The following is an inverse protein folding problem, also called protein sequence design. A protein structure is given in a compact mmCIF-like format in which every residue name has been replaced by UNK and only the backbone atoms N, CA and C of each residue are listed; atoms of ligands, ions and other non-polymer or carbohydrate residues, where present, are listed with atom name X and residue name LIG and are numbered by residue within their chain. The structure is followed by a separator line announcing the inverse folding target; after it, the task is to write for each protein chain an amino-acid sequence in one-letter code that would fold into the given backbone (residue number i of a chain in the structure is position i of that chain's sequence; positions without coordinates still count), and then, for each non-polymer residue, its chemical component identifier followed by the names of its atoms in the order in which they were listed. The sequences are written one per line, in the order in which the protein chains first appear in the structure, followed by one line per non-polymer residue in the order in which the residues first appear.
data_IF_850362373571
#
_entry.id   IF_850362373571
#
_cell.length_a   1.000
_cell.length_b   1.000
_cell.length_c   1.000
_cell.angle_alpha   90.00
_cell.angle_beta   90.00
_cell.angle_gamma   90.00
#
_symmetry.space_group_name_H-M   'P 1'
#
loop_
_entity.id
_entity.type
_entity.pdbx_description
1 polymer ?
#
# COMPACT_ATOMS: atom_id res chain seq x y z
N UNK A 1 11.10 9.91 -15.88
CA UNK A 1 9.95 9.46 -15.12
C UNK A 1 10.58 7.59 -14.56
N UNK A 2 9.74 7.68 -13.30
CA UNK A 2 10.48 6.11 -12.85
C UNK A 2 9.36 5.22 -13.24
N UNK A 3 10.10 3.76 -13.71
CA UNK A 3 8.95 3.04 -14.49
C UNK A 3 7.65 2.88 -13.81
N UNK A 4 6.64 2.87 -14.36
CA UNK A 4 5.27 2.69 -14.36
C UNK A 4 5.23 0.91 -13.95
N UNK A 5 5.71 0.23 -14.65
CA UNK A 5 5.74 -1.22 -13.79
C UNK A 5 7.22 -1.27 -14.10
N UNK A 6 7.40 -2.32 -13.22
CA UNK A 6 9.00 -3.05 -12.84
C UNK A 6 8.96 -4.81 -12.65
N UNK A 7 9.15 -5.70 -13.55
CA UNK A 7 8.86 -6.51 -13.61
C UNK A 7 10.21 -7.07 -12.99
N UNK A 8 10.30 -8.45 -11.99
CA UNK A 8 11.38 -9.19 -11.56
C UNK A 8 11.04 -10.49 -11.62
N UNK A 9 11.85 -11.57 -12.05
CA UNK A 9 11.39 -13.23 -11.99
C UNK A 9 9.59 -13.28 -11.78
N UNK A 10 9.16 -13.79 -10.98
CA UNK A 10 7.55 -13.70 -11.16
C UNK A 10 7.19 -12.61 -10.65
N UNK A 11 7.17 -11.81 -10.36
CA UNK A 11 6.82 -10.60 -9.65
C UNK A 11 6.16 -9.29 -10.72
N UNK A 12 5.15 -7.95 -10.29
CA UNK A 12 5.31 -7.28 -11.03
C UNK A 12 4.76 -6.25 -10.45
N UNK A 13 5.88 -5.05 -9.90
CA UNK A 13 5.59 -4.38 -9.15
C UNK A 13 5.52 -2.69 -10.00
N UNK A 14 3.99 -2.24 -9.57
CA UNK A 14 3.54 -1.32 -10.64
C UNK A 14 3.59 0.18 -8.86
N UNK A 15 4.70 0.88 -9.64
CA UNK A 15 5.18 2.21 -8.90
C UNK A 15 3.99 3.14 -8.87
N UNK A 16 3.18 3.38 -9.60
CA UNK A 16 2.26 4.27 -9.68
C UNK A 16 0.82 3.43 -8.82
N UNK A 17 0.19 2.43 -9.46
CA UNK A 17 -0.69 2.32 -8.90
C UNK A 17 -0.42 1.63 -7.15
N UNK A 18 1.06 1.50 -6.51
CA UNK A 18 1.36 0.82 -5.05
C UNK A 18 1.22 -0.53 -4.94
N UNK A 19 1.20 -1.40 -6.56
CA UNK A 19 0.51 -3.02 -6.09
C UNK A 19 1.84 -3.98 -6.20
N UNK A 20 1.84 -4.88 -5.72
CA UNK A 20 3.16 -5.93 -5.62
C UNK A 20 2.02 -7.29 -6.19
N UNK A 21 2.68 -7.79 -6.93
CA UNK A 21 1.49 -8.71 -8.04
C UNK A 21 2.83 -9.90 -8.03
N UNK A 22 2.34 -11.56 -7.69
CA UNK A 22 3.30 -12.74 -7.83
C UNK A 22 2.13 -13.11 -9.11
N UNK A 23 2.72 -13.69 -10.39
CA UNK A 23 1.77 -14.31 -11.35
C UNK A 23 0.81 -13.79 -11.34
N UNK A 24 0.09 -12.28 -11.49
CA UNK A 24 -1.07 -11.81 -11.49
C UNK A 24 -1.68 -11.88 -10.50
N UNK A 25 -1.01 -12.26 -8.97
CA UNK A 25 -1.73 -12.35 -7.78
C UNK A 25 -1.50 -11.06 -7.30
N UNK A 26 -2.18 -10.16 -6.59
CA UNK A 26 -1.73 -9.32 -5.57
C UNK A 26 -1.39 -9.59 -4.45
N UNK A 27 -0.45 -9.25 -3.85
CA UNK A 27 0.42 -9.49 -2.61
C UNK A 27 0.61 -8.47 -1.52
N UNK A 28 -0.48 -8.79 -0.90
CA UNK A 28 -1.03 -7.36 0.66
C UNK A 28 0.42 -7.02 0.96
N UNK A 29 0.65 -5.82 0.65
CA UNK A 29 2.32 -5.28 1.63
C UNK A 29 1.62 -4.22 2.06
N UNK A 30 2.50 -4.04 3.53
CA UNK A 30 2.11 -2.72 4.53
C UNK A 30 2.94 -1.20 3.54
N UNK A 31 2.39 -0.31 3.81
CA UNK A 31 2.99 0.93 3.39
C UNK A 31 4.21 1.26 3.01
N UNK A 32 4.83 1.08 4.14
CA UNK A 32 6.12 1.70 4.22
C UNK A 32 7.52 0.27 3.75
N UNK A 33 6.87 -0.93 3.97
CA UNK A 33 7.50 -2.13 3.49
C UNK A 33 7.27 -2.39 1.58
N UNK A 34 6.14 -1.38 1.27
CA UNK A 34 6.19 -1.28 -0.38
C UNK A 34 6.89 -0.06 -1.15
N UNK A 35 7.13 1.44 -0.19
CA UNK A 35 7.55 2.58 -0.52
C UNK A 35 9.26 1.77 -0.27
N UNK A 36 9.68 1.29 0.69
CA UNK A 36 11.15 1.10 0.85
C UNK A 36 11.42 -0.23 -0.87
N UNK A 37 10.31 -1.08 -1.30
CA UNK A 37 10.85 -2.19 -2.17
C UNK A 37 10.89 -1.09 -3.53
N UNK A 38 9.75 -0.54 -3.69
CA UNK A 38 9.88 0.54 -5.06
C UNK A 38 11.04 1.34 -4.50
N UNK A 39 11.41 1.99 -3.22
CA UNK A 39 12.58 2.83 -3.52
C UNK A 39 14.62 1.80 -4.12
N UNK A 40 13.82 0.42 -3.68
CA UNK A 40 15.53 -0.40 -4.13
C UNK A 40 15.03 -0.24 -5.18
N UNK A 41 13.81 -0.51 -5.78
CA UNK A 41 13.37 -1.51 -7.19
C UNK A 41 14.34 -0.48 -8.26
N UNK A 42 13.71 0.60 -7.57
CA UNK A 42 13.89 1.70 -8.83
C UNK A 42 15.51 2.80 -8.86
N UNK A 43 16.41 1.90 -7.61
CA UNK A 43 17.57 2.25 -7.62
C UNK A 43 18.53 1.75 -8.47
N UNK A 44 17.92 0.30 -9.09
CA UNK A 44 18.39 -0.47 -10.02
C UNK A 44 19.93 -1.12 -10.30
N UNK A 45 19.89 -1.26 -9.00
CA UNK A 45 21.20 -2.34 -7.81
C UNK A 45 21.74 -1.07 -7.81
N UNK A 46 22.21 0.26 -7.63
CA UNK A 46 22.57 0.85 -6.62
C UNK A 46 22.48 0.31 -5.37
N UNK A 47 23.54 0.86 -4.44
CA UNK A 47 23.32 0.64 -3.33
C UNK A 47 22.81 1.86 -2.58
N UNK A 48 21.74 1.39 -1.51
CA UNK A 48 20.81 2.60 -1.03
C UNK A 48 21.26 2.42 0.83
N UNK A 49 21.68 3.58 0.99
CA UNK A 49 22.14 3.36 2.39
C UNK A 49 21.40 3.45 3.40
N UNK A 50 21.62 3.27 4.37
CA UNK A 50 20.55 3.70 5.81
C UNK A 50 19.89 4.62 5.55
N UNK A 51 21.02 6.05 6.03
CA UNK A 51 20.35 7.16 5.79
C UNK A 51 19.20 7.41 4.48
N UNK A 52 19.60 7.72 3.41
CA UNK A 52 18.90 7.27 2.45
C UNK A 52 17.66 6.49 2.57
N UNK A 53 17.29 5.33 3.37
CA UNK A 53 16.36 4.94 3.43
C UNK A 53 15.76 5.66 4.24
N UNK A 54 16.56 6.27 5.39
CA UNK A 54 15.89 6.99 6.74
C UNK A 54 15.30 8.39 5.94
N UNK A 55 15.58 8.89 5.36
CA UNK A 55 15.56 10.20 4.34
C UNK A 55 14.70 10.33 3.48
N UNK A 56 14.15 9.15 2.74
CA UNK A 56 13.24 8.92 2.11
C UNK A 56 12.08 8.50 2.44
N UNK A 57 12.00 7.38 3.17
CA UNK A 57 10.72 7.20 3.96
C UNK A 57 10.06 7.69 4.99
N UNK A 58 10.68 8.32 6.36
CA UNK A 58 10.30 9.16 6.93
C UNK A 58 10.80 10.93 6.95
N UNK A 59 11.74 11.03 6.30
CA UNK A 59 11.89 13.03 5.78
C UNK A 59 12.57 13.54 6.89
N UNK A 60 12.36 14.56 7.38
CA UNK A 60 12.76 15.46 8.51
C UNK A 60 12.42 14.93 9.92
N UNK A 61 11.67 14.44 9.78
CA UNK A 61 10.64 13.75 10.96
C UNK A 61 11.31 12.86 11.77
N UNK A 62 11.72 13.08 12.75
CA UNK A 62 12.30 12.09 14.34
C UNK A 62 11.74 11.52 14.14
N UNK A 63 11.79 9.73 13.76
CA UNK A 63 11.55 9.09 13.41
C UNK A 63 12.92 7.58 13.95
N UNK A 64 11.96 7.73 15.98
CA UNK A 64 13.20 7.36 16.80
C UNK A 64 14.01 5.97 16.81
N UNK A 65 13.21 5.17 15.57
CA UNK A 65 14.22 4.18 15.36
C UNK A 65 13.84 3.42 13.85
N UNK A 66 14.36 4.64 13.05
CA UNK A 66 14.39 4.30 11.58
C UNK A 66 15.41 2.61 11.59
N UNK A 67 16.29 2.44 12.14
CA UNK A 67 17.17 1.22 12.11
C UNK A 67 16.13 -0.22 12.10
N UNK A 68 15.18 0.06 13.34
CA UNK A 68 14.34 -1.25 13.20
C UNK A 68 12.91 -1.06 12.27
N UNK A 69 12.63 0.41 12.14
CA UNK A 69 11.65 0.44 11.12
C UNK A 69 12.68 -0.25 9.73
N UNK A 70 13.77 0.02 9.37
CA UNK A 70 13.82 -0.48 8.15
C UNK A 70 14.32 -2.34 8.47
N UNK A 71 14.76 -2.64 9.19
CA UNK A 71 15.06 -3.58 9.73
C UNK A 71 13.51 -4.50 9.47
N UNK A 72 12.84 -4.36 10.01
CA UNK A 72 11.21 -4.41 10.17
C UNK A 72 10.42 -4.35 8.59
N UNK A 73 10.89 -3.54 7.82
CA UNK A 73 10.43 -3.52 6.53
C UNK A 73 11.02 -4.59 5.63
N UNK A 74 12.52 -4.77 5.89
CA UNK A 74 13.35 -5.79 4.95
C UNK A 74 12.83 -7.00 5.43
N UNK A 75 12.33 -7.36 6.46
CA UNK A 75 11.69 -8.41 6.99
C UNK A 75 10.39 -8.87 6.26
N UNK A 76 9.66 -8.20 5.94
CA UNK A 76 8.38 -8.16 5.18
C UNK A 76 8.59 -7.96 3.85
N UNK A 77 9.16 -7.17 3.77
CA UNK A 77 9.37 -8.06 1.42
C UNK A 77 10.15 -9.25 1.84
N UNK A 78 11.08 -9.02 2.32
CA UNK A 78 11.48 -10.71 2.40
C UNK A 78 10.65 -11.40 2.43
N UNK A 79 9.29 -11.82 3.06
CA UNK A 79 8.45 -12.50 3.69
C UNK A 79 7.23 -12.63 2.41
N UNK A 80 7.16 -11.43 1.52
CA UNK A 80 6.41 -11.41 0.52
C UNK A 80 6.68 -12.20 -0.60
N UNK A 81 8.30 -11.63 -0.88
CA UNK A 81 9.07 -12.11 -2.03
C UNK A 81 9.59 -13.69 -1.88
N UNK A 82 9.72 -14.61 -0.43
CA UNK A 82 10.15 -15.70 0.01
C UNK A 82 11.45 -15.67 -0.26
N UNK A 83 12.45 -14.20 -0.22
CA UNK A 83 13.76 -13.96 -0.16
C UNK A 83 14.40 -14.63 1.21
N UNK A 84 15.33 -15.40 0.60
CA UNK A 84 16.15 -15.94 2.04
C UNK A 84 17.18 -14.79 2.23
N UNK A 85 17.39 -14.22 3.55
CA UNK A 85 18.54 -13.56 4.20
C UNK A 85 19.96 -14.24 3.81
N UNK A 86 20.31 -15.51 3.93
CA UNK A 86 21.63 -15.91 3.74
C UNK A 86 21.75 -16.68 2.04
N UNK A 87 21.20 -16.59 1.50
CA UNK A 87 20.96 -16.69 0.09
C UNK A 87 20.27 -15.42 -0.62
N UNK A 88 20.20 -14.06 -1.11
CA UNK A 88 19.49 -13.70 -1.37
C UNK A 88 19.52 -13.48 -2.71
N UNK A 89 18.03 -13.64 -3.48
CA UNK A 89 17.56 -13.30 -4.55
C UNK A 89 16.99 -11.98 -5.38
N UNK A 90 16.51 -11.48 -4.37
CA UNK A 90 16.16 -10.17 -4.59
C UNK A 90 17.08 -8.84 -3.73
N UNK A 91 16.85 -8.95 -2.32
CA UNK A 91 17.55 -7.88 -1.70
C UNK A 91 18.57 -8.28 -0.76
N UNK A 92 19.79 -7.21 -0.94
CA UNK A 92 20.88 -8.34 -0.52
C UNK A 92 21.17 -7.37 0.69
N UNK A 93 21.55 -7.58 1.84
CA UNK A 93 22.24 -6.79 2.83
C UNK A 93 23.48 -6.38 2.63
N UNK A 94 23.98 -5.31 2.69
CA UNK A 94 25.65 -4.90 2.60
C UNK A 94 25.58 -4.79 4.22
N UNK A 95 26.46 -5.47 5.09
CA UNK A 95 26.68 -4.99 6.48
C UNK A 95 27.47 -3.26 6.46
N UNK A 96 26.71 -3.16 7.53
CA UNK A 96 26.90 -1.72 7.88
C UNK A 96 26.78 -0.49 6.81
N UNK A 97 26.02 -1.24 5.61
CA UNK A 97 26.04 -0.18 4.81
C UNK A 97 24.30 0.54 4.54
N UNK A 98 24.16 -0.79 4.07
CA UNK A 98 22.33 -0.78 3.87
C UNK A 98 21.80 -2.28 2.84
N UNK A 99 21.28 -1.71 1.73
CA UNK A 99 20.79 -2.48 1.26
C UNK A 99 20.61 -2.24 -0.38
N UNK A 100 20.79 -3.39 -1.18
CA UNK A 100 20.86 -3.34 -2.75
C UNK A 100 19.89 -4.49 -3.21
N UNK A 101 18.65 -3.64 -4.23
CA UNK A 101 17.98 -4.49 -4.86
C UNK A 101 18.81 -5.53 -6.65
N UNK A 102 19.37 -6.84 -6.17
CA UNK A 102 19.83 -7.66 -6.88
C UNK A 102 18.61 -8.60 -8.28
N UNK A 103 17.76 -8.28 -7.79
CA UNK A 103 17.25 -9.08 -9.27
C UNK A 103 17.21 -8.47 -10.49
N UNK A 104 17.38 -8.83 -11.76
CA UNK A 104 17.10 -8.95 -13.10
C UNK A 104 15.68 -7.93 -13.44
N UNK A 105 15.90 -6.83 -13.63
CA UNK A 105 14.95 -5.79 -14.15
C UNK A 105 14.19 -5.94 -15.19
N UNK A 106 13.14 -6.10 -15.91
CA UNK A 106 12.61 -5.75 -16.99
C UNK A 106 11.53 -4.94 -16.48
N UNK A 107 11.99 -3.26 -17.26
CA UNK A 107 10.73 -1.76 -16.89
C UNK A 107 10.37 -2.31 -18.18
N UNK A 108 9.24 -2.36 -18.15
CA UNK A 108 7.92 -2.42 -19.34
C UNK A 108 7.67 -0.62 -18.88
N UNK A 109 7.10 0.07 -20.10
CA UNK A 109 6.25 1.02 -20.27
C UNK A 109 4.88 0.44 -20.30
N UNK A 110 4.00 0.39 -19.11
CA UNK A 110 2.41 0.13 -19.27
C UNK A 110 1.93 0.63 -20.29
N UNK A 111 2.11 0.10 -21.25
CA UNK A 111 1.19 0.54 -22.52
C UNK A 111 0.33 -0.77 -22.82
N UNK A 112 -1.27 0.09 -22.20
CA UNK A 112 -2.33 -0.53 -22.67
C UNK A 112 -2.53 -0.70 -24.26
N UNK A 113 -2.30 -2.24 -24.51
CA UNK A 113 -2.78 -3.02 -25.81
C UNK A 113 -2.35 -4.53 -25.31
N UNK A 114 -3.73 -5.47 -25.54
CA UNK A 114 -4.42 -6.12 -26.05
C UNK A 114 -4.90 -5.86 -27.31
N UNK A 115 -3.59 -6.32 -28.13
CA UNK A 115 -3.29 -6.53 -29.61
C UNK A 115 -3.96 -8.22 -29.60
N UNK A 116 -4.84 -8.73 -30.59
CA UNK A 116 -5.09 -9.89 -31.23
C UNK A 116 -6.00 -10.67 -31.56
N UNK A 117 -6.24 -11.41 -33.07
CA UNK A 117 -5.91 -11.79 -34.26
C UNK A 117 -6.54 -11.82 -35.33
N UNK A 118 -5.97 -11.79 -36.35
CA UNK A 118 -6.58 -12.60 -37.33
C UNK A 118 -6.43 -12.32 -38.89
N UNK A 119 -5.03 -12.21 -38.99
CA UNK A 119 -4.48 -12.50 -40.22
C UNK A 119 -4.18 -13.87 -40.89
N UNK A 120 -4.68 -14.77 -41.64
CA UNK A 120 -4.45 -15.92 -42.02
C UNK A 120 -4.44 -16.01 -43.44
N UNK A 121 -3.82 -16.25 -44.36
CA UNK A 121 -3.48 -17.00 -45.24
C UNK A 121 -4.98 -18.14 -45.93
N UNK A 122 -5.25 -17.58 -47.69
CA UNK A 122 -5.09 -18.77 -48.06
C UNK A 122 -5.35 -18.92 -49.66
N UNK A 123 -4.81 -18.70 -50.57
CA UNK A 123 -4.87 -19.45 -51.79
C UNK A 123 -6.34 -19.67 -52.58
N UNK A 124 -6.81 -19.02 -53.44
CA UNK A 124 -7.00 -19.15 -54.80
C UNK A 124 -7.13 -21.22 -55.22
N UNK A 125 -7.44 -21.75 -55.51
CA UNK A 125 -7.72 -22.91 -56.60
C UNK A 125 -9.16 -22.72 -57.34
N UNK A 126 -8.74 -22.98 -58.70
CA UNK A 126 -9.16 -23.04 -60.04
C UNK A 126 -10.62 -24.26 -59.56
N UNK A 127 -11.19 -24.13 -60.16
CA UNK A 127 -12.31 -24.97 -61.18
C UNK A 127 -11.69 -25.51 -62.58
N UNK A 128 -12.08 -27.00 -63.03
CA UNK A 128 -13.29 -26.84 -63.60
C UNK A 128 -13.87 -28.40 -63.97
N UNK A 129 -14.98 -28.65 -63.93
CA UNK A 129 -16.02 -29.44 -65.04
C UNK A 129 -15.55 -30.76 -64.76
N UNK A 130 -17.08 -31.48 -64.66
CA UNK A 130 -17.40 -33.13 -64.59
C UNK A 130 -18.68 -33.81 -63.83
N UNK A 131 -19.72 -33.80 -64.61
CA UNK A 131 -20.61 -34.56 -64.81
C UNK A 131 -21.85 -34.53 -63.69
N UNK A 132 -22.86 -34.12 -64.29
CA UNK A 132 -24.46 -34.80 -64.02
C UNK A 132 -24.41 -35.48 -65.14
N UNK A 133 -25.94 -36.57 -64.81
CA UNK A 133 -26.63 -35.82 -64.07
C UNK A 133 -27.27 -37.41 -63.25
N UNK A 134 -28.04 -36.80 -62.24
CA UNK A 134 -29.39 -37.69 -61.80
C UNK A 134 -30.69 -37.25 -60.91
N UNK A 135 -31.41 -36.92 -61.83
CA UNK A 135 -33.14 -37.15 -61.58
C UNK A 135 -34.04 -36.48 -62.14
N UNK A 136 -34.85 -37.21 -62.47
CA UNK A 136 -36.15 -37.07 -63.45
C UNK A 136 -37.02 -36.89 -61.62
N UNK A 137 -37.59 -35.51 -61.21
CA UNK A 137 -38.72 -35.57 -60.64
C UNK A 137 -39.28 -34.22 -60.88
N UNK A 138 -40.42 -34.11 -61.89
CA UNK A 138 -41.19 -32.63 -61.93
C UNK A 138 -42.65 -32.61 -61.59
N UNK A 139 -43.19 -32.73 -60.59
CA UNK A 139 -44.64 -31.73 -60.99
C UNK A 139 -44.43 -30.04 -60.75
N UNK A 140 -44.68 -29.84 -61.41
CA UNK A 140 -45.38 -27.76 -61.01
C UNK A 140 -46.31 -27.72 -60.50
N UNK A 141 -47.09 -26.59 -59.94
CA UNK A 141 -46.47 -25.40 -59.49
C UNK A 141 -47.39 -24.64 -58.62
N UNK A 142 -47.46 -24.36 -57.66
CA UNK A 142 -48.35 -22.99 -57.30
C UNK A 142 -47.24 -21.22 -56.64
N UNK A 143 -47.83 -20.50 -58.06
CA UNK A 143 -47.07 -19.12 -57.90
C UNK A 143 -47.59 -18.20 -56.62
N UNK A 144 -46.46 -18.00 -55.90
CA UNK A 144 -46.11 -16.76 -54.79
C UNK A 144 -45.52 -15.80 -54.81
N UNK A 145 -45.58 -14.73 -55.64
CA UNK A 145 -44.35 -13.82 -56.06
C UNK A 145 -43.91 -12.90 -54.48
N UNK A 146 -42.87 -12.16 -54.79
CA UNK A 146 -41.74 -12.30 -53.58
C UNK A 146 -42.36 -10.91 -52.49
N UNK A 147 -41.90 -11.46 -50.92
CA UNK A 147 -41.92 -10.32 -50.05
C UNK A 147 -40.51 -10.00 -49.51
N UNK A 148 -39.57 -9.22 -50.27
CA UNK A 148 -38.07 -9.09 -49.97
C UNK A 148 -38.56 -8.39 -48.57
N UNK A 149 -38.75 -8.26 -47.42
CA UNK A 149 -38.05 -8.00 -45.99
C UNK A 149 -37.03 -7.31 -46.24
N UNK A 150 -36.28 -6.87 -46.35
CA UNK A 150 -35.25 -6.43 -46.01
C UNK A 150 -34.60 -6.77 -44.39
N UNK A 151 -34.08 -7.20 -43.93
CA UNK A 151 -33.47 -7.02 -42.99
C UNK A 151 -32.51 -5.79 -42.56
N UNK A 152 -32.89 -4.66 -42.18
CA UNK A 152 -32.53 -3.58 -42.67
C UNK A 152 -31.10 -3.66 -41.39
N UNK A 153 -30.22 -3.74 -41.57
CA UNK A 153 -29.14 -3.77 -40.33
C UNK A 153 -28.92 -2.19 -40.05
N UNK A 154 -29.55 -1.75 -38.63
CA UNK A 154 -28.92 -0.39 -38.87
C UNK A 154 -27.59 -0.51 -37.72
N UNK A 155 -26.67 0.81 -38.69
CA UNK A 155 -25.42 1.19 -37.76
C UNK A 155 -26.23 2.17 -36.87
N UNK A 156 -26.07 1.72 -35.65
CA UNK A 156 -26.25 2.25 -34.31
C UNK A 156 -25.01 2.75 -33.79
N UNK A 157 -24.33 3.99 -33.74
CA UNK A 157 -23.98 4.66 -33.07
C UNK A 157 -23.16 4.41 -31.67
N UNK A 158 -21.55 4.52 -32.11
CA UNK A 158 -20.39 4.21 -30.90
C UNK A 158 -20.64 5.56 -30.17
N UNK A 159 -21.53 6.26 -30.50
CA UNK A 159 -21.16 7.97 -29.72
C UNK A 159 -21.84 7.93 -27.96
N UNK A 160 -22.66 6.87 -28.21
CA UNK A 160 -23.53 6.95 -26.67
C UNK A 160 -22.39 6.21 -26.01
N UNK A 161 -22.02 4.74 -26.28
CA UNK A 161 -20.70 4.16 -25.63
C UNK A 161 -19.72 5.05 -25.04
N UNK A 162 -19.02 5.92 -25.50
CA UNK A 162 -18.38 6.61 -24.56
C UNK A 162 -19.00 7.72 -23.47
N UNK A 163 -20.36 8.30 -24.13
CA UNK A 163 -21.03 9.06 -23.03
C UNK A 163 -21.26 8.11 -21.77
N UNK A 164 -21.38 6.87 -21.75
CA UNK A 164 -21.58 6.19 -20.32
C UNK A 164 -20.32 6.14 -19.60
N UNK A 165 -19.37 5.68 -20.45
CA UNK A 165 -18.14 5.77 -19.89
C UNK A 165 -17.38 7.03 -19.56
N UNK A 166 -17.47 8.68 -19.67
CA UNK A 166 -17.49 9.45 -19.08
C UNK A 166 -18.26 9.78 -17.87
N UNK A 167 -19.53 9.31 -17.92
CA UNK A 167 -20.66 9.60 -16.64
C UNK A 167 -20.56 8.72 -15.78
N UNK A 168 -19.46 7.50 -16.03
CA UNK A 168 -19.34 6.75 -14.76
C UNK A 168 -18.01 7.16 -13.69
N UNK A 169 -17.23 7.59 -14.89
CA UNK A 169 -15.63 8.26 -14.51
C UNK A 169 -15.85 9.32 -13.91
N UNK A 170 -17.43 10.35 -14.33
CA UNK A 170 -17.25 11.39 -13.65
C UNK A 170 -17.95 11.37 -12.00
N UNK A 171 -19.06 10.41 -11.50
CA UNK A 171 -19.58 9.99 -10.76
C UNK A 171 -18.32 9.53 -9.51
N UNK A 172 -17.89 8.33 -9.95
CA UNK A 172 -16.82 7.56 -9.02
C UNK A 172 -15.79 8.45 -8.06
N UNK A 173 -14.93 9.05 -9.11
CA UNK A 173 -14.00 9.95 -9.03
C UNK A 173 -14.76 10.92 -7.54
N UNK A 174 -15.98 11.14 -7.63
CA UNK A 174 -15.79 12.54 -5.91
C UNK A 174 -16.24 11.10 -4.75
N UNK A 175 -17.15 10.69 -5.15
CA UNK A 175 -17.02 9.10 -4.06
C UNK A 175 -16.01 8.50 -3.49
N UNK A 176 -14.88 8.11 -4.08
CA UNK A 176 -14.03 7.75 -3.98
C UNK A 176 -12.75 8.71 -2.93
N UNK A 177 -12.87 10.17 -3.38
CA UNK A 177 -12.25 10.73 -2.87
C UNK A 177 -12.77 11.19 -1.49
N UNK A 178 -13.98 11.03 -1.05
CA UNK A 178 -14.58 11.35 -0.14
C UNK A 178 -14.55 9.88 1.03
N UNK A 179 -14.51 8.98 0.01
CA UNK A 179 -14.22 7.61 0.98
C UNK A 179 -12.86 7.31 1.48
N UNK A 180 -11.52 7.90 0.49
CA UNK A 180 -10.18 7.84 0.95
C UNK A 180 -10.18 8.97 1.91
N UNK A 181 -10.77 10.03 1.99
CA UNK A 181 -10.45 11.23 2.70
C UNK A 181 -10.94 10.92 4.02
N UNK A 182 -12.25 9.86 4.27
CA UNK A 182 -12.57 9.23 5.71
C UNK A 182 -11.45 8.14 6.52
N UNK A 183 -10.83 7.10 5.40
CA UNK A 183 -9.65 6.45 5.53
C UNK A 183 -8.00 7.22 5.87
N UNK A 184 -8.14 8.10 5.41
CA UNK A 184 -6.56 9.20 6.05
C UNK A 184 -7.00 9.52 7.05
N UNK A 185 -8.34 9.94 7.75
CA UNK A 185 -7.83 10.44 9.03
C UNK A 185 -7.80 9.63 10.08
N UNK A 186 -7.38 8.26 9.63
CA UNK A 186 -7.29 7.08 10.63
C UNK A 186 -5.43 6.82 10.85
N UNK A 187 -4.31 7.36 9.89
CA UNK A 187 -3.82 6.69 9.41
C UNK A 187 -2.13 7.34 10.30
N UNK A 188 -2.42 8.35 10.86
CA UNK A 188 -1.26 9.06 11.38
C UNK A 188 -1.77 8.70 13.38
N UNK A 189 -1.33 7.45 13.60
CA UNK A 189 -0.54 7.27 14.91
C UNK A 189 0.23 8.79 15.30
N UNK A 190 -0.42 8.88 16.19
CA UNK A 190 0.60 9.81 17.15
C UNK A 190 1.42 9.29 17.30
N UNK A 191 2.81 9.34 16.60
CA UNK A 191 3.92 9.18 17.92
C UNK A 191 4.41 9.76 18.59
N UNK A 192 4.39 8.99 19.77
CA UNK A 192 4.52 9.55 21.35
C UNK A 192 6.21 9.78 21.14
N UNK A 193 6.57 11.44 21.46
CA UNK A 193 8.23 11.27 21.52
C UNK A 193 8.08 12.21 23.11
N UNK A 194 7.55 12.16 23.66
CA UNK A 194 7.06 13.48 24.82
C UNK A 194 6.31 13.15 26.15
N UNK A 195 6.32 12.46 26.71
CA UNK A 195 5.42 12.02 27.87
C UNK A 195 5.99 12.11 28.91
N UNK A 196 4.77 12.81 29.69
CA UNK A 196 4.33 13.04 31.64
C UNK A 196 3.78 11.64 32.23
N UNK A 197 4.75 11.53 33.01
CA UNK A 197 3.89 10.16 34.27
C UNK A 197 3.07 10.56 35.24
N UNK A 198 2.26 11.13 35.35
CA UNK A 198 1.48 11.84 36.81
C UNK A 198 1.95 11.40 37.91
N UNK A 199 1.82 11.51 39.36
CA UNK A 199 1.85 10.75 40.47
C UNK A 199 1.15 9.75 40.81
N UNK A 200 0.96 8.93 40.91
CA UNK A 200 0.38 7.35 40.70
C UNK A 200 -0.54 7.98 42.19
N UNK A 201 -2.01 7.23 42.27
CA UNK A 201 -2.88 7.57 42.91
C UNK A 201 -2.97 6.56 43.81
N UNK A 202 -2.66 6.81 45.08
CA UNK A 202 -2.79 5.75 45.93
C UNK A 202 -4.84 5.64 46.27
N UNK A 203 -5.33 4.50 46.37
CA UNK A 203 -6.64 3.78 46.21
C UNK A 203 -6.86 3.77 47.33
N UNK A 204 -5.99 3.34 48.34
CA UNK A 204 -6.28 2.59 49.59
C UNK A 204 -6.37 3.83 50.87
N UNK A 205 -6.02 4.80 50.56
CA UNK A 205 -5.96 5.52 51.36
C UNK A 205 -5.16 5.46 52.86
N UNK A 206 -4.49 4.81 52.67
CA UNK A 206 -3.04 4.74 53.93
C UNK A 206 -1.76 5.28 53.20
N UNK A 207 -1.60 6.23 54.60
CA UNK A 207 -0.36 7.36 54.39
C UNK A 207 1.29 6.55 54.02
N UNK A 208 1.19 5.24 54.40
CA UNK A 208 2.35 4.70 54.32
C UNK A 208 2.76 4.06 52.70
N UNK A 209 1.34 3.85 52.05
CA UNK A 209 1.20 4.11 50.61
C UNK A 209 1.90 4.96 49.42
N UNK A 210 0.87 6.12 50.56
CA UNK A 210 1.71 7.64 49.47
C UNK A 210 2.94 7.55 49.37
N UNK A 211 4.05 7.59 49.89
CA UNK A 211 5.52 7.27 49.92
C UNK A 211 6.02 5.92 48.70
N UNK A 212 5.02 4.72 48.82
CA UNK A 212 5.30 4.08 47.98
C UNK A 212 4.64 4.24 46.69
N UNK A 213 3.80 5.17 46.01
CA UNK A 213 2.96 5.31 45.11
C UNK A 213 3.65 6.54 44.64
N UNK A 214 4.71 7.40 45.59
CA UNK A 214 5.31 8.09 44.87
C UNK A 214 6.95 7.93 44.20
N UNK A 215 7.55 6.24 45.17
CA UNK A 215 8.66 5.62 44.49
C UNK A 215 8.15 5.60 43.36
N UNK A 216 6.96 4.66 43.31
CA UNK A 216 6.73 4.13 42.06
C UNK A 216 6.95 4.97 40.75
N UNK A 217 6.59 6.24 41.19
CA UNK A 217 6.20 7.03 39.92
C UNK A 217 7.73 7.67 39.49
N UNK A 218 8.75 7.83 40.89
CA UNK A 218 10.04 8.14 39.93
C UNK A 218 11.00 6.91 39.65
N UNK A 219 10.32 5.35 39.73
CA UNK A 219 11.00 4.52 38.96
C UNK A 219 10.33 4.36 37.87
N UNK A 220 9.43 4.86 37.55
CA UNK A 220 8.66 4.93 36.26
C UNK A 220 9.55 6.03 35.10
N UNK A 221 9.77 7.15 35.81
CA UNK A 221 9.88 8.68 35.42
C UNK A 221 11.76 7.86 34.89
N UNK A 222 12.34 6.96 35.92
CA UNK A 222 13.64 6.89 35.94
C UNK A 222 14.19 5.87 34.27
N UNK A 223 13.20 4.43 34.37
CA UNK A 223 13.06 3.70 33.50
C UNK A 223 12.50 4.52 32.43
N UNK A 224 11.49 5.40 32.05
CA UNK A 224 10.88 6.15 30.66
C UNK A 224 12.48 6.66 29.71
N UNK A 225 12.92 7.07 31.18
CA UNK A 225 14.28 7.94 31.09
C UNK A 225 15.23 7.79 30.64
N UNK A 226 15.63 6.25 30.73
CA UNK A 226 16.68 5.40 29.89
C UNK A 226 16.36 5.04 28.03
N UNK A 227 14.96 5.55 27.70
CA UNK A 227 14.92 5.47 26.42
C UNK A 227 15.28 6.90 25.78
N UNK A 228 16.90 6.71 24.77
CA UNK A 228 16.78 8.29 24.01
C UNK A 228 15.66 9.00 23.10
N UNK A 229 14.70 7.88 22.60
CA UNK A 229 13.54 7.95 21.95
C UNK A 229 12.50 8.69 22.34
N UNK A 230 12.49 9.04 24.21
CA UNK A 230 11.38 9.53 24.51
C UNK A 230 12.32 10.39 25.60
N UNK A 231 11.28 12.12 25.38
CA UNK A 231 12.01 12.97 26.35
C UNK A 231 10.67 13.07 27.38
N UNK A 232 10.97 12.66 28.75
CA UNK A 232 10.31 12.08 29.89
C UNK A 232 10.08 13.54 30.57
N UNK A 233 9.24 13.98 30.84
CA UNK A 233 8.94 15.45 32.01
C UNK A 233 9.50 15.03 32.85
N UNK A 234 10.29 15.92 33.88
CA UNK A 234 10.48 15.58 35.32
C UNK A 234 9.56 15.68 36.34
N UNK A 235 9.77 14.94 37.68
CA UNK A 235 9.08 15.13 38.74
C UNK A 235 8.50 16.57 39.26
N UNK A 236 9.14 17.16 38.99
CA UNK A 236 8.88 18.43 39.70
C UNK A 236 7.75 19.09 38.73
N UNK A 237 7.63 18.93 37.61
CA UNK A 237 6.50 19.90 36.87
C UNK A 237 5.69 18.70 36.51
N UNK A 238 5.17 17.58 36.87
CA UNK A 238 3.97 16.65 37.11
C UNK A 238 3.37 16.91 38.20
N UNK A 239 4.54 17.31 39.97
CA UNK A 239 4.01 16.79 41.31
C UNK A 239 2.49 17.52 41.73
N UNK A 240 2.13 19.01 40.66
CA UNK A 240 1.44 20.01 40.82
C UNK A 240 -0.12 19.33 40.42
N UNK A 241 0.03 18.17 39.57
CA UNK A 241 -1.13 17.78 39.12
C UNK A 241 -1.57 16.55 39.78
N UNK A 242 -1.10 16.16 41.20
CA UNK A 242 -1.65 14.84 41.92
C UNK A 242 -3.16 14.70 42.59
N UNK A 243 -3.72 15.85 42.79
CA UNK A 243 -5.18 16.00 42.32
C UNK A 243 -5.69 16.73 41.41
N UNK A 244 -5.09 16.97 40.98
CA UNK A 244 -5.82 17.71 39.44
C UNK A 244 -6.48 17.16 39.14
N UNK A 245 -8.36 16.90 38.94
CA UNK A 245 -9.35 16.88 38.28
C UNK A 245 -9.24 17.05 37.15
N UNK A 246 -8.29 17.69 36.48
CA UNK A 246 -7.99 18.80 35.50
C UNK A 246 -7.63 17.16 33.90
N UNK A 247 -8.52 17.48 32.95
CA UNK A 247 -8.62 16.59 31.60
C UNK A 247 -6.73 16.53 31.21
N UNK A 248 -6.65 15.16 30.84
CA UNK A 248 -5.50 14.94 30.48
C UNK A 248 -4.93 14.90 29.64
N UNK A 249 -6.14 15.92 28.13
CA UNK A 249 -5.29 16.51 27.52
C UNK A 249 -5.24 17.89 27.35
N UNK A 250 -5.26 18.29 28.50
CA UNK A 250 -5.03 19.57 29.04
C UNK A 250 -3.59 19.86 29.40
N UNK A 251 -3.38 19.10 30.93
CA UNK A 251 -2.43 18.42 31.47
C UNK A 251 -1.07 18.26 30.23
N UNK A 252 -1.25 17.55 29.11
CA UNK A 252 -0.33 17.04 28.22
C UNK A 252 -0.11 18.70 27.57
N UNK A 253 -1.20 19.70 26.97
CA UNK A 253 -1.17 20.60 26.33
C UNK A 253 -0.08 21.40 27.12
N UNK A 254 -0.62 21.68 28.09
CA UNK A 254 0.53 22.72 29.57
C UNK A 254 1.76 22.44 29.28
N UNK A 255 2.16 20.98 29.43
CA UNK A 255 3.01 20.29 29.61
C UNK A 255 3.94 20.15 28.13
N UNK A 256 3.66 20.34 26.94
CA UNK A 256 3.94 20.24 26.58
C UNK A 256 4.23 19.06 25.25
N UNK A 257 3.58 17.92 26.00
CA UNK A 257 3.94 16.52 25.70
C UNK A 257 2.91 15.69 24.92
N UNK A 258 3.40 14.56 24.19
CA UNK A 258 2.29 14.14 23.37
C UNK A 258 2.00 12.82 24.21
N UNK A 259 2.10 12.64 25.27
CA UNK A 259 1.13 11.46 25.68
C UNK A 259 1.53 11.85 27.42
N UNK A 260 0.67 11.21 28.54
CA UNK A 260 0.70 11.14 29.54
C UNK A 260 0.31 9.87 30.46
N UNK A 261 0.85 9.59 31.30
CA UNK A 261 0.89 8.41 32.45
C UNK A 261 0.21 8.52 33.05
N UNK A 262 -0.94 7.93 33.33
CA UNK A 262 -2.10 7.74 35.03
C UNK A 262 -1.64 6.26 35.40
N UNK A 263 -1.81 6.67 36.38
CA UNK A 263 -2.37 4.90 37.42
C UNK A 263 -2.30 5.11 38.89
N UNK A 264 -2.76 4.14 39.22
CA UNK A 264 -3.28 3.80 40.50
C UNK A 264 -2.34 2.84 41.45
N UNK A 265 -2.43 2.74 43.06
CA UNK A 265 -1.57 1.93 43.60
C UNK A 265 -2.58 1.56 44.71
N UNK A 266 -2.93 0.56 44.90
CA UNK A 266 -3.68 -0.71 46.05
C UNK A 266 -3.24 -1.43 46.61
#
# INVERSE_FOLDING_TARGET
MPPDLIKFEEFELDCACYELRRRGRALKLEKIPMELLMLLATAEGRLVSREEIEERLWGNGVFVDAEHGINTAIRKIRQALGDDPEHPRFVQTVQRKGYRFIAHMTTGVAEGQSQDNGAANREESVRPLGGEPSRMNVPEPVAVTPDHRQIAEKPASHRYVWIGIAATLLLGGPLYKLASAAFERHAAQPVIRSLAVLPLENISGDASEEYFADGMTDELITTLAKYPALRVISRTSVVQYKKAHRPLPEIARELGVDGVIEGSVS
#
